data_IF_306916706135
#
_entry.id   IF_306916706135
#
_cell.length_a   1.000
_cell.length_b   1.000
_cell.length_c   1.000
_cell.angle_alpha   90.00
_cell.angle_beta   90.00
_cell.angle_gamma   90.00
#
_symmetry.space_group_name_H-M   'P 1'
#
loop_
_entity.id
_entity.type
_entity.pdbx_description
1 polymer ?
#
# COMPACT_ATOMS: atom_id res chain seq x y z
N UNK A 1 -25.03 -16.90 53.28
CA UNK A 1 -23.96 -17.49 52.38
C UNK A 1 -24.32 -16.89 51.45
N UNK A 2 -23.28 -16.42 50.79
CA UNK A 2 -23.03 -15.78 49.41
C UNK A 2 -23.19 -17.08 48.55
N UNK A 3 -23.61 -17.16 47.02
CA UNK A 3 -22.83 -17.19 46.16
C UNK A 3 -23.31 -16.31 45.05
N UNK A 4 -23.33 -15.12 44.50
CA UNK A 4 -23.19 -14.77 43.34
C UNK A 4 -22.58 -15.43 42.66
N UNK A 5 -22.93 -16.26 41.44
CA UNK A 5 -22.17 -16.42 40.65
C UNK A 5 -22.08 -15.80 39.29
N UNK A 6 -21.09 -14.78 39.15
CA UNK A 6 -20.73 -13.50 38.28
C UNK A 6 -20.08 -14.60 37.25
N UNK A 7 -20.94 -14.47 35.92
CA UNK A 7 -20.66 -14.92 34.86
C UNK A 7 -19.97 -13.84 34.29
N UNK A 8 -18.44 -14.64 33.85
CA UNK A 8 -17.44 -13.51 33.66
C UNK A 8 -17.72 -13.74 31.59
N UNK A 9 -18.02 -12.57 31.55
CA UNK A 9 -18.32 -12.14 30.00
C UNK A 9 -16.92 -12.25 29.04
N UNK A 10 -16.57 -13.57 28.41
CA UNK A 10 -15.52 -13.62 27.14
C UNK A 10 -16.03 -13.70 26.41
N UNK A 11 -16.18 -12.17 26.10
CA UNK A 11 -16.55 -11.70 24.67
C UNK A 11 -15.41 -10.85 23.78
N UNK A 12 -14.68 -12.36 23.85
CA UNK A 12 -13.70 -12.11 22.44
C UNK A 12 -13.57 -11.05 21.80
N UNK A 13 -13.19 -10.16 21.71
CA UNK A 13 -12.88 -9.17 20.26
C UNK A 13 -12.29 -9.67 19.57
N UNK A 14 -12.98 -10.55 18.47
CA UNK A 14 -12.49 -11.03 17.69
C UNK A 14 -12.54 -9.40 16.38
N UNK A 15 -11.21 -9.11 16.79
CA UNK A 15 -10.77 -7.96 16.22
C UNK A 15 -10.57 -7.96 14.67
N UNK A 16 -11.54 -7.64 13.81
CA UNK A 16 -12.07 -7.88 12.41
C UNK A 16 -10.40 -7.24 11.95
N UNK A 17 -9.42 -8.40 11.71
CA UNK A 17 -8.56 -7.94 10.39
C UNK A 17 -9.33 -7.44 9.42
N UNK A 18 -9.57 -6.18 8.97
CA UNK A 18 -9.86 -5.55 7.97
C UNK A 18 -9.27 -6.13 6.93
N UNK A 19 -9.81 -6.50 5.66
CA UNK A 19 -8.75 -7.08 4.81
C UNK A 19 -8.07 -5.39 4.10
N UNK A 20 -6.83 -5.57 3.51
CA UNK A 20 -6.06 -4.60 3.11
C UNK A 20 -6.92 -3.99 1.88
N UNK A 21 -8.08 -3.30 1.98
CA UNK A 21 -9.06 -2.49 0.61
C UNK A 21 -7.16 -2.10 0.08
N UNK A 22 -7.85 -2.21 -1.70
CA UNK A 22 -7.45 -1.30 -2.60
C UNK A 22 -7.56 -0.14 -2.36
N UNK A 23 -7.19 1.23 -2.64
CA UNK A 23 -7.15 2.29 -2.12
C UNK A 23 -6.76 2.62 -3.64
N UNK A 24 -8.18 3.40 -3.76
CA UNK A 24 -7.69 4.38 -5.19
C UNK A 24 -8.09 5.72 -4.88
N UNK A 25 -7.23 6.86 -5.40
CA UNK A 25 -7.34 8.36 -5.01
C UNK A 25 -6.99 9.23 -5.99
N UNK A 26 -8.04 10.04 -6.27
CA UNK A 26 -7.97 10.75 -7.72
C UNK A 26 -8.10 11.97 -7.38
N UNK A 27 -6.92 12.64 -7.60
CA UNK A 27 -7.34 14.64 -7.48
C UNK A 27 -6.95 15.41 -8.63
N UNK A 28 -7.95 16.35 -8.98
CA UNK A 28 -7.16 17.14 -9.98
C UNK A 28 -6.90 18.23 -9.48
N UNK A 29 -6.10 19.10 -10.02
CA UNK A 29 -5.18 20.17 -9.68
C UNK A 29 -6.52 21.48 -10.18
N UNK A 30 -6.12 22.72 -10.33
CA UNK A 30 -6.76 24.00 -10.35
C UNK A 30 -6.47 24.28 -11.78
N UNK A 31 -5.18 23.87 -12.22
CA UNK A 31 -4.79 24.02 -14.14
C UNK A 31 -5.20 22.75 -14.80
N UNK A 32 -6.08 22.13 -13.90
CA UNK A 32 -6.59 21.23 -15.43
C UNK A 32 -6.33 19.75 -14.96
N UNK A 33 -5.01 19.31 -14.39
CA UNK A 33 -4.38 18.60 -14.42
C UNK A 33 -4.62 17.28 -13.59
N UNK A 34 -4.54 16.11 -13.46
CA UNK A 34 -4.86 14.59 -12.91
C UNK A 34 -3.84 14.22 -12.23
N UNK A 35 -4.07 13.88 -10.86
CA UNK A 35 -3.15 12.85 -10.29
C UNK A 35 -3.76 11.77 -9.70
N UNK A 36 -3.27 10.24 -10.25
CA UNK A 36 -4.09 9.08 -9.56
C UNK A 36 -3.08 8.62 -8.66
N UNK A 37 -3.63 7.92 -8.10
CA UNK A 37 -2.57 6.98 -6.63
C UNK A 37 -3.62 5.78 -6.85
N UNK A 38 -3.08 4.64 -6.78
CA UNK A 38 -3.74 3.27 -6.79
C UNK A 38 -2.60 2.28 -5.95
N UNK A 39 -3.03 2.54 -4.63
CA UNK A 39 -2.43 1.01 -3.43
C UNK A 39 -3.16 -0.11 -3.49
N UNK A 40 -2.24 -1.39 -3.61
CA UNK A 40 -3.33 -2.60 -2.96
C UNK A 40 -1.77 -3.51 -2.32
N UNK A 41 -2.58 -3.86 -1.43
CA UNK A 41 -1.35 -4.74 -0.31
C UNK A 41 -2.01 -6.07 -0.30
N UNK A 42 -1.92 -7.37 -0.48
CA UNK A 42 -2.02 -8.59 -0.07
C UNK A 42 -0.88 -8.61 1.30
N UNK A 43 -1.67 -9.43 2.45
CA UNK A 43 -0.85 -9.89 3.70
C UNK A 43 -1.39 -11.03 4.08
N UNK A 44 -0.85 -11.60 4.14
CA UNK A 44 -0.63 -13.12 4.92
C UNK A 44 0.21 -13.84 5.17
N UNK A 45 0.51 -14.86 5.78
CA UNK A 45 2.04 -15.90 6.49
C UNK A 45 3.16 -14.95 6.81
N UNK A 46 2.81 -13.72 7.57
CA UNK A 46 4.22 -12.75 7.91
C UNK A 46 4.46 -12.28 6.78
N UNK A 47 3.99 -11.81 5.82
CA UNK A 47 4.85 -11.48 4.65
C UNK A 47 3.16 -9.98 3.89
N UNK A 48 3.97 -9.69 3.70
CA UNK A 48 3.10 -8.12 2.41
C UNK A 48 3.77 -7.65 1.67
N UNK A 49 2.97 -8.32 0.59
CA UNK A 49 3.25 -7.56 -1.17
C UNK A 49 2.02 -6.07 -1.00
N UNK A 50 2.74 -4.89 -1.05
CA UNK A 50 1.92 -3.96 -1.26
C UNK A 50 2.36 -3.01 -2.63
N UNK A 51 1.74 -3.27 -3.70
CA UNK A 51 1.67 -1.83 -5.02
C UNK A 51 1.52 -1.01 -4.43
N UNK A 52 2.12 0.24 -5.32
CA UNK A 52 1.34 1.68 -5.76
C UNK A 52 1.77 2.02 -6.94
N UNK A 53 0.83 2.36 -7.23
CA UNK A 53 0.89 3.08 -9.00
C UNK A 53 0.52 4.37 -8.66
N UNK A 54 1.06 5.36 -9.36
CA UNK A 54 0.65 6.88 -9.65
C UNK A 54 1.18 7.16 -11.16
N UNK A 55 -0.28 8.01 -11.72
CA UNK A 55 -0.02 8.33 -12.90
C UNK A 55 -0.54 9.72 -12.71
N UNK A 56 0.30 10.62 -12.96
CA UNK A 56 0.03 12.14 -13.38
C UNK A 56 -0.04 12.72 -14.82
N UNK A 57 -1.44 13.52 -15.15
CA UNK A 57 -1.82 13.74 -16.39
C UNK A 57 -1.55 15.59 -16.40
N UNK A 58 -0.90 16.06 -17.09
CA UNK A 58 -1.02 17.61 -17.16
C UNK A 58 -2.40 18.09 -18.07
N UNK A 59 -2.87 19.37 -17.64
CA UNK A 59 -3.60 19.59 -18.81
C UNK A 59 -3.97 19.37 -19.94
N UNK A 60 -2.86 19.39 -20.57
CA UNK A 60 -2.40 19.16 -22.16
C UNK A 60 -2.26 17.67 -22.37
N UNK A 61 -2.75 17.13 -21.60
CA UNK A 61 -2.80 15.31 -21.45
C UNK A 61 -1.54 14.58 -21.86
N UNK A 62 -0.12 15.27 -21.12
CA UNK A 62 1.19 14.54 -21.16
C UNK A 62 0.91 13.66 -19.61
N UNK A 63 1.05 12.54 -19.88
CA UNK A 63 1.11 11.21 -18.48
C UNK A 63 2.36 11.10 -18.48
N UNK A 64 2.60 10.60 -16.90
CA UNK A 64 3.88 10.29 -16.36
C UNK A 64 3.77 9.13 -15.41
N UNK A 65 3.94 8.14 -15.29
CA UNK A 65 3.74 7.22 -14.41
C UNK A 65 4.99 6.50 -13.33
N UNK A 66 4.67 5.98 -12.21
CA UNK A 66 5.44 5.38 -11.24
C UNK A 66 4.85 4.45 -10.60
N UNK A 67 5.47 3.17 -10.67
CA UNK A 67 5.13 2.30 -9.90
C UNK A 67 6.12 1.88 -8.56
N UNK A 68 5.11 1.85 -7.94
CA UNK A 68 6.46 0.70 -6.23
C UNK A 68 5.39 -0.06 -5.79
N UNK A 69 6.48 -1.22 -5.78
CA UNK A 69 6.29 -3.16 -5.21
C UNK A 69 6.96 -2.64 -3.74
N UNK A 70 6.19 -3.04 -2.68
CA UNK A 70 6.87 -3.52 -1.89
C UNK A 70 6.84 -4.52 -1.18
N UNK A 71 7.78 -5.75 -0.51
CA UNK A 71 7.82 -6.71 -0.67
C UNK A 71 8.42 -6.71 0.94
N UNK A 72 7.69 -7.10 1.88
CA UNK A 72 8.69 -6.97 3.28
C UNK A 72 7.96 -8.75 3.61
N UNK A 73 8.60 -9.27 4.41
CA UNK A 73 8.48 -10.79 5.36
C UNK A 73 9.54 -10.48 6.31
N UNK A 74 9.89 -11.43 7.21
CA UNK A 74 10.61 -12.27 8.09
C UNK A 74 12.80 -11.76 8.14
N UNK A 75 12.61 -11.77 6.99
CA UNK A 75 14.02 -11.57 6.57
C UNK A 75 14.62 -10.08 6.59
N UNK A 76 13.60 -9.43 6.16
CA UNK A 76 13.40 -7.81 5.57
C UNK A 76 11.93 -7.18 4.91
N UNK A 77 13.01 -6.19 4.34
CA UNK A 77 12.26 -5.39 2.73
C UNK A 77 12.76 -5.39 1.50
N UNK A 78 12.48 -5.63 0.37
CA UNK A 78 12.50 -5.12 -0.73
C UNK A 78 11.76 -4.16 -1.64
N UNK A 79 12.31 -3.20 -1.78
CA UNK A 79 11.70 -2.02 -2.76
C UNK A 79 11.90 -1.41 -3.64
N UNK A 80 11.11 -2.14 -5.15
CA UNK A 80 11.38 -1.35 -6.37
C UNK A 80 10.43 -0.36 -6.92
N UNK A 81 11.07 0.30 -7.33
CA UNK A 81 10.34 1.73 -7.86
C UNK A 81 10.90 1.99 -9.66
N UNK A 82 9.70 1.86 -10.39
CA UNK A 82 9.70 2.03 -11.98
C UNK A 82 9.15 3.42 -11.63
N UNK A 83 9.50 4.00 -12.98
CA UNK A 83 8.40 5.00 -13.52
C UNK A 83 8.78 5.40 -14.66
N UNK A 84 8.04 5.94 -15.81
CA UNK A 84 8.16 6.44 -17.06
C UNK A 84 7.23 7.76 -17.23
N UNK A 85 7.98 8.78 -17.77
CA UNK A 85 7.98 10.41 -18.34
C UNK A 85 7.59 10.25 -19.15
N UNK A 86 6.81 11.44 -19.61
CA UNK A 86 5.74 11.73 -20.85
C UNK A 86 6.46 11.64 -22.00
N UNK A 87 7.67 11.28 -22.12
CA UNK A 87 8.68 11.23 -23.23
C UNK A 87 9.11 10.06 -23.61
N UNK A 88 8.67 9.16 -23.32
CA UNK A 88 9.25 7.81 -22.85
C UNK A 88 10.22 7.37 -21.88
N UNK A 89 11.25 8.32 -21.27
CA UNK A 89 12.08 8.01 -20.56
C UNK A 89 12.05 6.95 -19.35
N UNK A 90 12.24 5.96 -19.26
CA UNK A 90 12.07 5.30 -18.05
C UNK A 90 12.97 4.65 -16.93
N UNK A 91 13.30 4.80 -15.61
CA UNK A 91 14.21 4.45 -15.00
C UNK A 91 13.35 3.68 -13.76
N UNK A 92 14.34 3.07 -12.85
CA UNK A 92 13.88 1.76 -12.21
C UNK A 92 14.92 2.21 -11.22
N UNK A 93 14.53 1.74 -9.78
CA UNK A 93 15.43 1.64 -8.93
C UNK A 93 15.34 0.73 -7.37
N UNK A 94 16.52 -0.48 -7.18
CA UNK A 94 15.53 -1.36 -6.15
C UNK A 94 16.15 -0.57 -4.69
N UNK A 95 16.23 -1.04 -3.68
CA UNK A 95 16.50 -0.74 -2.64
C UNK A 95 16.00 -2.39 -1.60
N UNK A 96 17.12 -2.95 -0.93
CA UNK A 96 16.65 -4.32 0.09
C UNK A 96 17.18 -3.79 1.94
N UNK A 97 16.48 -4.07 2.48
CA UNK A 97 16.94 -3.61 3.83
C UNK A 97 16.60 -4.97 4.15
N UNK A 98 17.79 -5.98 5.05
CA UNK A 98 17.80 -6.86 5.76
C UNK A 98 17.64 -6.95 7.15
N UNK A 99 16.83 -7.75 7.76
CA UNK A 99 17.13 -8.01 9.16
C UNK A 99 17.85 -9.49 9.36
N UNK A 100 19.00 -9.04 10.18
CA UNK A 100 19.90 -10.13 11.07
C UNK A 100 20.15 -9.89 12.84
N UNK A 101 19.47 -11.02 13.25
CA UNK A 101 19.46 -11.18 14.36
C UNK A 101 21.24 -11.31 14.72
#
# INVERSE_FOLDING_TARGET
>A
MKNVKLALALILPLGLAMPAAAQNVTVTTDNGGTMSKDRDCIRGNGASNCETTTTATTANGQSATKNRLRTTDAGGTTTTVSGQGPNGQSGSKTRKITVSN
#
